data_IF_631133207162
#
_entry.id   IF_631133207162
#
_cell.length_a   1.000
_cell.length_b   1.000
_cell.length_c   1.000
_cell.angle_alpha   90.00
_cell.angle_beta   90.00
_cell.angle_gamma   90.00
#
_symmetry.space_group_name_H-M   'P 1'
#
loop_
_entity.id
_entity.type
_entity.pdbx_description
1 polymer ?
#
# COMPACT_ATOMS: atom_id res chain seq x y z
N UNK A 1 -7.90 2.93 17.56
CA UNK A 1 -6.81 3.35 17.29
C UNK A 1 -6.35 3.51 15.58
N UNK A 2 -6.40 2.40 15.17
CA UNK A 2 -5.79 2.59 13.91
C UNK A 2 -6.17 3.49 13.25
N UNK A 3 -7.63 4.20 12.78
CA UNK A 3 -8.07 5.04 11.89
C UNK A 3 -7.81 5.92 12.24
N UNK A 4 -7.25 6.33 13.13
CA UNK A 4 -6.86 7.93 13.82
C UNK A 4 -5.67 8.35 12.95
N UNK A 5 -4.63 6.98 12.88
CA UNK A 5 -3.22 7.36 12.32
C UNK A 5 -3.50 7.35 10.67
N UNK A 6 -4.23 6.70 10.65
CA UNK A 6 -4.39 6.44 8.40
C UNK A 6 -5.28 8.15 8.26
N UNK A 7 -6.20 8.96 9.22
CA UNK A 7 -5.99 10.07 8.86
C UNK A 7 -5.26 11.28 8.55
N UNK A 8 -4.21 11.17 9.76
CA UNK A 8 -3.33 11.70 10.03
C UNK A 8 -2.37 11.76 8.79
N UNK A 9 -1.98 10.01 8.32
CA UNK A 9 -0.96 10.28 7.03
C UNK A 9 -1.51 10.42 5.86
N UNK A 10 -3.08 10.16 5.71
CA UNK A 10 -3.24 10.36 4.42
C UNK A 10 -3.99 12.38 4.15
N UNK A 11 -4.15 12.74 5.23
CA UNK A 11 -4.38 14.26 5.74
C UNK A 11 -2.76 14.62 5.24
N UNK A 12 -1.79 14.41 5.92
CA UNK A 12 -0.54 14.57 5.75
C UNK A 12 -0.10 14.77 4.28
N UNK A 13 0.07 13.83 3.24
CA UNK A 13 0.07 13.00 1.86
C UNK A 13 -0.59 14.22 0.87
N UNK A 14 -2.05 14.43 1.64
CA UNK A 14 -2.64 15.22 0.69
C UNK A 14 -2.30 16.59 0.52
N UNK A 15 -1.94 17.05 2.08
CA UNK A 15 -0.76 18.30 2.07
C UNK A 15 0.48 18.49 1.14
N UNK A 16 1.35 17.68 1.39
CA UNK A 16 1.89 17.47 0.47
C UNK A 16 1.73 17.51 -1.06
N UNK A 17 1.19 16.55 -1.40
CA UNK A 17 0.67 16.63 -2.87
C UNK A 17 -0.02 18.03 -3.17
N UNK A 18 -1.10 18.38 -2.68
CA UNK A 18 -1.38 19.52 -2.68
C UNK A 18 -0.63 20.62 -2.75
N UNK A 19 -0.06 21.09 -1.98
CA UNK A 19 1.65 21.96 -2.40
C UNK A 19 2.47 21.59 -3.32
N UNK A 20 2.75 20.54 -3.70
CA UNK A 20 3.93 20.23 -4.66
C UNK A 20 2.76 20.49 -6.35
N UNK A 21 1.55 19.90 -6.37
CA UNK A 21 0.32 20.19 -7.34
C UNK A 21 0.21 21.23 -7.71
N UNK A 22 0.27 22.79 -6.76
CA UNK A 22 -0.12 23.66 -6.93
C UNK A 22 1.15 24.72 -6.95
N UNK A 23 2.16 24.35 -6.97
CA UNK A 23 3.41 24.92 -7.36
C UNK A 23 3.92 24.67 -8.70
N UNK A 24 3.73 23.05 -9.52
CA UNK A 24 3.63 22.48 -10.43
C UNK A 24 2.96 23.24 -11.48
N UNK A 25 1.13 23.47 -11.23
CA UNK A 25 0.16 24.46 -11.76
C UNK A 25 0.02 25.81 -11.99
N UNK A 26 1.30 26.56 -10.79
CA UNK A 26 1.59 28.11 -11.05
C UNK A 26 2.14 28.11 -12.17
N UNK A 27 3.06 27.19 -12.39
CA UNK A 27 4.40 27.32 -12.95
C UNK A 27 3.64 27.10 -14.42
N UNK A 28 3.29 26.03 -14.51
CA UNK A 28 2.05 25.52 -16.02
C UNK A 28 1.22 26.71 -16.59
N UNK A 29 0.46 27.75 -15.93
CA UNK A 29 -0.26 28.82 -15.94
C UNK A 29 0.81 30.04 -16.17
N UNK A 30 2.30 30.31 -15.86
CA UNK A 30 2.95 30.86 -16.47
C UNK A 30 3.22 31.08 -18.20
N UNK A 31 3.59 29.89 -18.68
CA UNK A 31 3.43 29.22 -19.94
C UNK A 31 2.85 28.93 -21.03
N UNK A 32 0.88 28.71 -20.35
CA UNK A 32 0.08 28.13 -20.92
C UNK A 32 -0.92 29.54 -21.23
N UNK A 33 -1.18 29.82 -22.62
CA UNK A 33 -2.10 30.81 -22.83
C UNK A 33 -3.52 30.29 -23.03
N UNK A 34 -4.30 31.16 -22.07
CA UNK A 34 -5.92 30.99 -21.48
C UNK A 34 -6.04 30.58 -19.96
N UNK A 35 -4.80 30.55 -19.22
CA UNK A 35 -5.33 30.11 -18.25
C UNK A 35 -4.35 30.69 -17.03
N UNK A 36 -5.11 31.40 -16.00
CA UNK A 36 -4.19 32.36 -15.06
C UNK A 36 -3.27 31.51 -13.84
N UNK A 37 -2.13 32.12 -13.43
CA UNK A 37 -1.21 31.19 -13.07
C UNK A 37 -1.95 30.64 -11.77
N UNK A 38 -3.07 31.25 -11.10
CA UNK A 38 -3.67 31.51 -9.79
C UNK A 38 -5.05 30.20 -10.26
N UNK A 39 -5.54 30.08 -11.35
CA UNK A 39 -6.17 28.84 -11.94
C UNK A 39 -5.24 27.59 -11.98
N UNK A 40 -4.36 27.49 -12.60
CA UNK A 40 -3.39 26.35 -13.00
C UNK A 40 -3.12 26.32 -11.18
N UNK A 41 -2.64 26.57 -9.89
CA UNK A 41 -2.08 26.29 -8.96
C UNK A 41 -3.09 26.07 -8.10
N UNK A 42 -4.85 26.12 -8.48
CA UNK A 42 -5.53 25.75 -7.95
C UNK A 42 -6.07 24.46 -8.28
N UNK A 43 -6.22 24.12 -9.81
CA UNK A 43 -6.75 23.31 -10.24
C UNK A 43 -5.80 22.10 -9.83
N UNK A 44 -4.04 22.24 -10.53
CA UNK A 44 -3.31 21.50 -9.84
C UNK A 44 -3.15 20.56 -8.45
N UNK A 45 -3.23 22.14 -7.31
CA UNK A 45 -3.39 21.74 -5.79
C UNK A 45 -4.11 20.62 -5.43
N UNK A 46 -5.56 21.06 -6.25
CA UNK A 46 -6.82 20.00 -5.89
C UNK A 46 -6.55 18.59 -6.40
N UNK A 47 -6.19 18.86 -7.15
CA UNK A 47 -5.61 17.24 -7.96
C UNK A 47 -5.05 16.64 -7.35
N UNK A 48 -3.58 17.26 -6.92
CA UNK A 48 -2.27 17.05 -5.90
C UNK A 48 -2.65 16.27 -4.39
N UNK A 49 -3.93 17.16 -3.75
CA UNK A 49 -4.10 17.08 -2.71
C UNK A 49 -5.24 15.45 -2.54
N UNK A 50 -5.87 15.05 -3.67
CA UNK A 50 -6.20 13.83 -3.88
C UNK A 50 -5.45 13.09 -3.81
N UNK A 51 -5.00 12.79 -4.83
CA UNK A 51 -3.80 12.19 -5.13
C UNK A 51 -2.92 11.65 -3.96
N UNK A 52 -2.11 13.12 -4.07
CA UNK A 52 -1.30 12.85 -2.41
C UNK A 52 -2.06 11.70 -1.62
N UNK A 53 -3.56 12.06 -0.93
CA UNK A 53 -4.43 11.23 0.12
C UNK A 53 -4.64 10.24 -0.38
N UNK A 54 -5.03 10.30 -1.33
CA UNK A 54 -5.57 8.54 -2.19
C UNK A 54 -3.76 7.76 -2.03
N UNK A 55 -2.81 8.11 -2.49
CA UNK A 55 -1.75 7.70 -2.59
C UNK A 55 -0.99 6.75 -1.09
N UNK A 56 -0.84 7.87 -0.45
CA UNK A 56 -0.93 7.20 0.54
C UNK A 56 -1.77 6.59 1.91
N UNK A 57 -3.43 6.53 1.17
CA UNK A 57 -3.92 5.13 1.56
C UNK A 57 -3.93 4.17 1.08
N UNK A 58 -3.36 3.54 0.20
CA UNK A 58 -3.05 2.43 -0.87
C UNK A 58 -1.77 2.11 -0.19
N UNK A 59 -0.84 3.09 0.01
CA UNK A 59 0.58 2.17 0.70
C UNK A 59 0.18 2.10 2.19
N UNK A 60 -0.48 2.77 3.29
CA UNK A 60 -0.74 2.18 4.10
C UNK A 60 -1.61 0.76 3.93
N UNK A 61 -2.61 0.60 3.29
CA UNK A 61 -3.24 -0.76 2.97
C UNK A 61 -2.65 -1.72 2.63
N UNK A 62 -1.50 -1.52 1.38
CA UNK A 62 -0.26 -2.24 1.28
C UNK A 62 0.20 -2.93 2.80
N UNK A 63 0.97 -2.01 3.20
CA UNK A 63 1.44 -2.68 4.44
C UNK A 63 0.81 -2.84 5.43
N UNK A 64 -0.35 -3.06 5.59
CA UNK A 64 -1.13 -3.71 6.92
C UNK A 64 -1.17 -4.74 5.87
N UNK A 65 -1.69 -4.50 4.84
CA UNK A 65 -2.55 -6.03 4.53
C UNK A 65 -0.98 -7.09 4.32
N UNK A 66 0.47 -7.06 4.48
CA UNK A 66 1.56 -7.67 4.06
C UNK A 66 1.88 -7.85 5.72
N UNK A 67 1.18 -6.87 6.76
CA UNK A 67 1.56 -7.30 8.16
C UNK A 67 0.71 -8.73 8.51
N UNK A 68 -0.98 -8.68 7.71
CA UNK A 68 -1.62 -9.58 8.33
C UNK A 68 -1.03 -10.84 7.63
N UNK A 69 -0.32 -11.25 6.53
CA UNK A 69 0.22 -11.93 5.64
C UNK A 69 1.26 -12.66 6.80
N UNK A 70 2.46 -11.56 7.26
CA UNK A 70 3.44 -12.42 7.94
C UNK A 70 2.78 -12.85 9.39
N UNK A 71 1.53 -12.53 9.96
CA UNK A 71 0.85 -13.09 11.13
C UNK A 71 0.33 -14.16 10.76
N UNK A 72 -0.46 -14.25 9.64
CA UNK A 72 -0.62 -15.57 9.25
C UNK A 72 0.07 -16.69 9.21
N UNK A 73 1.21 -16.38 8.56
CA UNK A 73 2.11 -17.50 8.19
C UNK A 73 2.91 -17.62 9.52
N UNK A 74 3.04 -16.63 10.31
CA UNK A 74 3.62 -17.21 11.89
C UNK A 74 2.92 -17.94 12.35
N UNK A 75 1.80 -17.59 12.38
CA UNK A 75 0.53 -18.78 13.17
C UNK A 75 0.43 -19.61 12.75
N UNK A 76 0.81 -20.38 11.20
CA UNK A 76 0.82 -21.04 10.47
C UNK A 76 1.84 -22.44 10.59
N UNK A 77 2.93 -21.41 10.87
CA UNK A 77 4.14 -22.24 11.14
C UNK A 77 4.44 -22.77 12.65
N UNK A 78 3.94 -22.00 13.36
CA UNK A 78 4.30 -22.07 14.98
C UNK A 78 3.09 -23.22 14.90
N UNK A 79 1.98 -23.57 14.33
CA UNK A 79 0.90 -24.12 14.81
C UNK A 79 0.54 -25.46 13.61
N UNK A 80 1.73 -25.50 12.97
CA UNK A 80 1.90 -26.55 11.42
C UNK A 80 1.35 -27.64 12.21
N UNK A 81 2.06 -28.80 13.49
CA UNK A 81 1.65 -29.79 14.10
C UNK A 81 -0.05 -30.03 14.37
N UNK A 82 -0.55 -28.83 14.75
CA UNK A 82 -1.83 -29.11 15.04
C UNK A 82 -2.54 -29.06 13.73
N UNK A 83 -2.71 -27.88 12.73
CA UNK A 83 -2.93 -27.85 11.64
C UNK A 83 -3.02 -29.26 10.60
N UNK A 84 -2.06 -29.66 10.91
CA UNK A 84 -1.96 -30.92 10.15
C UNK A 84 -2.57 -32.06 10.44
N UNK A 85 -2.79 -31.99 12.03
CA UNK A 85 -3.68 -33.28 12.94
C UNK A 85 -5.11 -32.95 12.38
N UNK A 86 -5.46 -31.73 12.45
CA UNK A 86 -6.70 -31.23 11.89
C UNK A 86 -7.22 -31.09 10.81
N UNK A 87 -6.38 -30.82 9.94
CA UNK A 87 -6.85 -30.70 8.35
C UNK A 87 -6.07 -32.34 7.78
N UNK A 88 -4.97 -32.63 8.01
CA UNK A 88 -4.37 -33.46 7.02
C UNK A 88 -3.33 -32.91 6.33
N UNK A 89 -3.54 -31.35 6.21
CA UNK A 89 -2.26 -30.67 5.30
C UNK A 89 -1.44 -29.93 6.56
N UNK A 90 0.09 -30.40 5.66
CA UNK A 90 0.91 -29.18 6.38
C UNK A 90 0.96 -27.71 5.84
N UNK A 91 0.46 -26.86 6.08
CA UNK A 91 0.45 -26.00 6.01
C UNK A 91 1.84 -25.17 5.07
N UNK A 92 3.12 -25.31 5.54
CA UNK A 92 4.40 -25.34 4.46
C UNK A 92 4.60 -25.65 3.56
N UNK A 93 4.02 -26.95 3.88
CA UNK A 93 4.05 -27.80 2.15
C UNK A 93 3.05 -26.96 1.16
N UNK A 94 2.08 -26.65 2.23
CA UNK A 94 0.99 -26.37 0.89
C UNK A 94 0.86 -25.07 0.09
N UNK A 95 2.00 -24.11 0.97
CA UNK A 95 2.84 -22.87 0.28
C UNK A 95 4.02 -23.19 -0.59
N UNK A 96 4.34 -24.16 -0.28
CA UNK A 96 5.89 -24.75 -1.26
C UNK A 96 4.60 -24.73 -2.73
N UNK A 97 3.69 -26.16 -2.50
CA UNK A 97 3.14 -26.18 -3.65
C UNK A 97 2.93 -25.29 -4.52
N UNK A 98 1.90 -24.05 -3.80
CA UNK A 98 1.30 -23.09 -4.11
C UNK A 98 2.47 -22.19 -4.57
N UNK A 99 3.64 -21.63 -4.19
CA UNK A 99 4.68 -21.30 -5.23
C UNK A 99 5.33 -21.75 -6.36
N UNK A 100 5.41 -23.19 -6.02
CA UNK A 100 6.05 -23.86 -6.92
C UNK A 100 4.93 -24.01 -8.65
N UNK A 101 3.80 -23.45 -8.88
CA UNK A 101 3.00 -23.39 -9.23
C UNK A 101 2.85 -22.49 -10.16
N UNK A 102 3.37 -21.20 -9.22
CA UNK A 102 3.91 -20.07 -9.85
C UNK A 102 5.27 -19.97 -10.13
N UNK A 103 5.47 -20.87 -10.51
CA UNK A 103 7.33 -20.92 -11.02
C UNK A 103 8.18 -20.73 -9.96
N UNK A 104 8.00 -20.51 -8.54
CA UNK A 104 9.07 -20.36 -7.29
C UNK A 104 8.85 -21.63 -7.07
N UNK A 105 10.18 -22.22 -6.95
CA UNK A 105 10.72 -23.65 -6.11
C UNK A 105 11.36 -22.96 -4.77
N UNK A 106 10.98 -22.88 -3.72
CA UNK A 106 11.22 -22.88 -2.39
C UNK A 106 11.30 -24.31 -1.82
N UNK A 107 12.18 -24.13 -1.12
CA UNK A 107 12.47 -25.24 -0.16
C UNK A 107 12.52 -24.47 1.10
N UNK A 108 10.98 -25.00 1.85
CA UNK A 108 10.86 -24.14 3.30
C UNK A 108 10.84 -24.80 4.41
N UNK A 109 11.44 -26.57 4.14
CA UNK A 109 11.25 -26.98 4.88
C UNK A 109 12.88 -26.54 5.87
N UNK A 110 12.88 -27.09 7.18
CA UNK A 110 14.14 -26.81 7.82
C UNK A 110 14.97 -28.39 7.76
N UNK A 111 16.37 -28.11 7.91
CA UNK A 111 16.69 -29.58 8.52
C UNK A 111 16.90 -29.63 10.17
#
# INVERSE_FOLDING_TARGET
>A
MAYNSGTGLASLAGVIGGGIGAYLGYNQGLVTEGISPVQGALIMGAIGLVVGSAGAFILKSVMQFIVYIIMFALLAYIFRGQIEALTGVNPVTAVEVTLGNFGLNVDLSPD
#
